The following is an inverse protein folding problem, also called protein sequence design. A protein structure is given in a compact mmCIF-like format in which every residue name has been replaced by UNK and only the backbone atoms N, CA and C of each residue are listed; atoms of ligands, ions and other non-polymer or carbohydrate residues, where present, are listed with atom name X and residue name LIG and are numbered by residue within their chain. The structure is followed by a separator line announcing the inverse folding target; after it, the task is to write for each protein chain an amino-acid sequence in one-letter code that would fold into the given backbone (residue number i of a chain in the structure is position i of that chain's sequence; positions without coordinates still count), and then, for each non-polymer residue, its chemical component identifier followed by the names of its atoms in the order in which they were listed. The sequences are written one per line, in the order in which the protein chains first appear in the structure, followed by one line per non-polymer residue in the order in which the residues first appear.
data_IF_998777469903
#
_entry.id   IF_998777469903
#
_cell.length_a   1.000
_cell.length_b   1.000
_cell.length_c   1.000
_cell.angle_alpha   90.00
_cell.angle_beta   90.00
_cell.angle_gamma   90.00
#
_symmetry.space_group_name_H-M   'P 1'
#
loop_
_entity.id
_entity.type
_entity.pdbx_description
1 polymer ?
#
# COMPACT_ATOMS: atom_id res chain seq x y z
N UNK A 1 -6.10 10.98 -32.27
CA UNK A 1 -6.73 10.89 -33.57
C UNK A 1 -7.30 12.26 -33.95
N UNK A 2 -6.53 13.31 -34.70
CA UNK A 2 -7.06 14.30 -34.83
C UNK A 2 -8.12 14.52 -35.75
N UNK A 3 -9.14 14.74 -35.36
CA UNK A 3 -11.00 14.99 -36.33
C UNK A 3 -10.58 16.29 -36.47
N UNK A 4 -10.65 16.69 -38.21
CA UNK A 4 -11.13 18.00 -39.04
C UNK A 4 -12.33 18.37 -38.96
N UNK A 5 -12.77 19.14 -38.37
CA UNK A 5 -14.15 19.48 -38.84
C UNK A 5 -14.09 20.97 -39.81
N UNK A 6 -14.32 20.88 -40.95
CA UNK A 6 -14.45 22.00 -41.77
C UNK A 6 -16.04 22.55 -41.54
N UNK A 7 -16.36 23.50 -41.41
CA UNK A 7 -17.31 24.10 -41.58
C UNK A 7 -17.27 25.99 -41.73
N UNK A 8 -17.81 26.15 -42.78
CA UNK A 8 -17.66 28.05 -43.34
C UNK A 8 -16.49 28.46 -42.90
N UNK A 9 -15.20 28.09 -43.35
CA UNK A 9 -13.88 28.98 -43.34
C UNK A 9 -13.09 28.91 -42.16
N UNK A 10 -14.14 28.25 -41.10
CA UNK A 10 -12.69 28.21 -39.87
C UNK A 10 -12.43 26.88 -39.52
N UNK A 11 -11.32 26.86 -39.03
CA UNK A 11 -11.05 25.59 -38.68
C UNK A 11 -10.86 25.52 -37.03
N UNK A 12 -11.75 24.74 -36.64
CA UNK A 12 -11.87 24.24 -35.21
C UNK A 12 -10.98 23.12 -34.92
N UNK A 13 -10.01 23.19 -34.02
CA UNK A 13 -9.02 22.17 -33.65
C UNK A 13 -10.19 21.43 -32.58
N UNK A 14 -10.44 20.40 -33.02
CA UNK A 14 -10.99 19.59 -31.27
C UNK A 14 -9.65 18.95 -31.07
N UNK A 15 -9.21 19.59 -29.87
CA UNK A 15 -8.26 19.36 -28.67
C UNK A 15 -8.55 17.86 -28.19
N UNK A 16 -8.98 16.60 -28.61
CA UNK A 16 -9.23 15.35 -27.79
C UNK A 16 -7.90 15.34 -26.62
N UNK A 17 -8.42 16.00 -25.94
CA UNK A 17 -8.05 15.72 -24.65
C UNK A 17 -8.72 14.78 -23.63
N UNK A 18 -9.40 14.24 -23.75
CA UNK A 18 -10.26 13.16 -23.37
C UNK A 18 -9.46 12.08 -22.75
N UNK A 19 -8.27 12.04 -22.51
CA UNK A 19 -8.01 10.59 -22.14
C UNK A 19 -8.74 10.31 -20.60
N UNK A 20 -9.59 8.87 -20.27
CA UNK A 20 -9.76 8.38 -19.42
C UNK A 20 -9.21 8.87 -18.17
N UNK A 21 -10.06 9.71 -17.16
CA UNK A 21 -9.44 10.02 -15.82
C UNK A 21 -9.09 8.73 -14.95
N UNK A 22 -8.07 8.82 -14.81
CA UNK A 22 -7.03 7.12 -13.94
C UNK A 22 -6.80 7.64 -12.65
N UNK A 23 -7.24 6.89 -11.60
CA UNK A 23 -6.67 7.14 -10.45
C UNK A 23 -5.49 6.26 -10.27
N UNK A 24 -4.60 6.92 -9.65
CA UNK A 24 -2.99 7.41 -9.59
C UNK A 24 -3.21 5.88 -8.18
N UNK A 25 -2.01 5.57 -8.23
CA UNK A 25 -1.74 4.22 -7.26
C UNK A 25 -1.60 4.53 -5.74
N UNK A 26 -2.64 4.56 -4.82
CA UNK A 26 -1.90 5.23 -3.79
C UNK A 26 -0.39 4.90 -2.86
N UNK A 27 0.19 3.47 -3.28
CA UNK A 27 1.50 2.85 -3.09
C UNK A 27 2.34 4.11 -2.25
N UNK A 28 2.63 4.95 -2.59
CA UNK A 28 3.67 5.49 -2.35
C UNK A 28 3.34 6.71 -0.94
N UNK A 29 2.03 7.38 -1.07
CA UNK A 29 1.68 7.80 0.09
C UNK A 29 1.12 6.87 1.58
N UNK A 30 0.66 5.88 1.31
CA UNK A 30 0.96 4.81 1.93
C UNK A 30 1.85 4.11 2.99
N UNK A 31 2.95 4.21 1.53
CA UNK A 31 4.09 3.42 2.65
C UNK A 31 4.37 5.01 3.35
N UNK A 32 4.78 5.86 3.09
CA UNK A 32 5.04 7.13 3.30
C UNK A 32 4.61 7.48 4.87
N UNK A 33 3.29 7.38 4.87
CA UNK A 33 2.53 7.67 6.19
C UNK A 33 2.34 6.17 7.13
N UNK A 34 2.29 5.22 6.50
CA UNK A 34 2.75 3.56 7.24
C UNK A 34 4.09 3.72 7.79
N UNK A 35 4.91 4.52 7.38
CA UNK A 35 6.38 3.97 7.21
C UNK A 35 7.16 5.26 8.99
N UNK A 36 6.62 6.01 8.41
CA UNK A 36 6.69 7.22 9.56
C UNK A 36 6.71 6.58 11.18
N UNK A 37 5.10 5.84 11.08
CA UNK A 37 4.48 5.65 11.93
C UNK A 37 5.42 4.49 12.92
N UNK A 38 5.68 3.03 11.93
CA UNK A 38 6.31 2.10 12.29
C UNK A 38 7.79 2.63 12.65
N UNK A 39 8.94 3.59 12.12
CA UNK A 39 9.93 3.96 11.93
C UNK A 39 10.36 4.24 14.23
N UNK A 40 9.52 4.41 14.50
CA UNK A 40 9.66 4.47 16.35
C UNK A 40 9.71 3.00 16.69
N UNK A 41 9.46 2.37 16.51
CA UNK A 41 9.93 0.90 16.55
C UNK A 41 11.13 0.34 15.92
N UNK A 42 10.96 0.10 14.39
CA UNK A 42 11.76 -0.14 13.78
C UNK A 42 12.96 0.50 13.92
N UNK A 43 13.38 1.81 13.65
CA UNK A 43 14.65 3.11 13.81
C UNK A 43 14.08 3.50 12.07
N UNK A 44 14.75 4.25 11.65
CA UNK A 44 14.66 5.60 10.58
C UNK A 44 14.83 4.07 9.26
N UNK A 45 15.77 3.30 9.31
CA UNK A 45 15.95 2.71 8.00
C UNK A 45 15.66 1.24 7.81
N UNK A 46 14.79 0.61 8.73
CA UNK A 46 14.55 -0.17 9.01
C UNK A 46 12.89 -1.06 8.69
N UNK A 47 12.26 -0.35 7.20
CA UNK A 47 11.24 -0.75 6.83
C UNK A 47 11.86 -0.20 5.42
N UNK A 48 11.06 -1.45 4.49
CA UNK A 48 10.73 -1.24 3.15
C UNK A 48 9.87 -1.65 2.11
N UNK A 49 9.70 -1.25 1.05
CA UNK A 49 8.75 -1.92 -0.13
C UNK A 49 8.84 -3.02 -0.81
N UNK A 50 10.39 -3.60 -0.25
CA UNK A 50 10.79 -4.45 -1.07
C UNK A 50 9.87 -5.86 -0.40
N UNK A 51 9.31 -6.86 -0.77
CA UNK A 51 9.01 -8.11 0.05
C UNK A 51 10.05 -9.01 0.05
N UNK A 52 11.66 -8.98 -0.32
CA UNK A 52 12.71 -9.45 0.23
C UNK A 52 12.85 -9.80 2.13
N UNK A 53 12.99 -10.85 1.84
CA UNK A 53 13.29 -11.57 4.00
C UNK A 53 14.25 -11.21 4.07
N UNK A 54 15.75 -11.38 2.91
CA UNK A 54 16.56 -11.38 3.65
C UNK A 54 17.65 -9.73 4.44
N UNK A 55 16.37 -8.62 3.87
CA UNK A 55 16.88 -7.51 4.99
C UNK A 55 16.54 -7.51 6.10
N UNK A 56 15.54 -8.55 6.89
CA UNK A 56 15.45 -8.39 8.05
C UNK A 56 16.50 -9.13 8.85
N UNK A 57 17.71 -10.29 8.24
CA UNK A 57 18.08 -10.53 8.91
C UNK A 57 19.80 -9.76 9.76
N UNK A 58 19.84 -9.99 10.90
CA UNK A 58 20.70 -8.90 11.48
C UNK A 58 19.79 -8.00 12.25
N UNK A 59 18.63 -7.51 12.26
CA UNK A 59 17.95 -6.63 12.92
C UNK A 59 16.82 -7.34 13.91
N UNK A 60 16.61 -6.20 14.82
CA UNK A 60 16.27 -6.37 16.00
C UNK A 60 14.45 -6.32 15.77
N UNK A 61 14.47 -5.20 14.91
CA UNK A 61 12.98 -5.04 14.31
C UNK A 61 12.83 -4.70 12.95
N UNK A 62 11.98 -5.06 12.05
CA UNK A 62 12.43 -4.76 10.79
C UNK A 62 10.62 -4.80 10.36
N UNK A 63 10.05 -4.13 9.46
CA UNK A 63 8.89 -3.94 8.46
C UNK A 63 8.44 -3.96 6.79
N UNK A 64 7.81 -4.75 6.11
CA UNK A 64 7.75 -4.77 5.25
C UNK A 64 5.99 -4.17 4.69
N UNK A 65 5.91 -3.44 3.72
CA UNK A 65 4.79 -3.15 3.27
C UNK A 65 5.07 -3.05 1.55
N UNK A 66 4.12 -3.92 1.01
CA UNK A 66 4.16 -3.59 -0.37
C UNK A 66 2.30 -3.85 -0.80
N UNK A 67 2.58 -3.57 -1.97
CA UNK A 67 1.10 -3.95 -2.69
C UNK A 67 0.92 -5.38 -3.44
N UNK A 68 -0.16 -5.53 -3.19
CA UNK A 68 -0.31 -7.01 -3.81
C UNK A 68 -1.32 -6.55 -4.94
N UNK A 69 -2.23 -5.60 -4.91
CA UNK A 69 -2.37 -5.43 -6.18
C UNK A 69 -3.67 -4.21 -6.20
N UNK A 70 -3.92 -3.60 -7.27
CA UNK A 70 -4.74 -2.23 -7.73
C UNK A 70 -5.74 -2.33 -8.34
N UNK A 71 -6.66 -3.22 -8.35
CA UNK A 71 -7.66 -3.92 -9.40
C UNK A 71 -8.93 -2.60 -9.69
N UNK A 72 -9.42 -2.24 -10.52
CA UNK A 72 -10.57 -1.59 -10.84
C UNK A 72 -11.19 -1.59 -10.19
N UNK A 73 -12.58 -1.51 -9.62
CA UNK A 73 -13.67 -1.82 -9.18
C UNK A 73 -14.89 -1.49 -9.53
N UNK A 74 -14.84 -0.08 -10.09
CA UNK A 74 -16.05 0.55 -10.75
C UNK A 74 -15.37 1.50 -11.60
N UNK A 75 -15.84 2.03 -12.96
CA UNK A 75 -15.57 2.62 -14.05
C UNK A 75 -17.30 3.15 -14.54
N UNK A 76 -16.99 4.24 -14.96
CA UNK A 76 -18.32 4.88 -15.52
C UNK A 76 -18.15 4.16 -17.28
N UNK A 77 -19.52 4.83 -17.60
CA UNK A 77 -19.76 4.74 -19.17
C UNK A 77 -19.13 5.01 -20.59
N UNK A 78 -18.07 6.03 -20.07
CA UNK A 78 -16.93 6.65 -20.48
C UNK A 78 -15.94 6.27 -20.74
N UNK A 79 -15.70 5.46 -19.32
CA UNK A 79 -13.88 4.93 -19.23
C UNK A 79 -13.38 5.24 -18.28
N UNK A 80 -13.72 5.90 -17.38
CA UNK A 80 -13.02 7.00 -16.57
C UNK A 80 -13.16 5.76 -14.87
N UNK A 81 -11.83 5.87 -14.46
CA UNK A 81 -11.89 5.10 -13.25
C UNK A 81 -12.59 5.46 -12.42
N UNK A 82 -13.34 4.85 -11.36
CA UNK A 82 -14.39 5.84 -10.36
C UNK A 82 -13.76 5.47 -8.99
N UNK A 83 -13.71 3.68 -9.34
CA UNK A 83 -12.76 3.60 -7.97
C UNK A 83 -11.73 2.17 -8.12
N UNK A 84 -10.79 2.14 -7.29
CA UNK A 84 -10.02 0.90 -7.53
C UNK A 84 -9.98 0.47 -5.89
N UNK A 85 -9.87 -1.23 -5.66
CA UNK A 85 -9.26 -1.55 -4.06
C UNK A 85 -7.85 -2.49 -3.88
N UNK A 86 -7.24 -1.34 -3.86
CA UNK A 86 -5.86 -1.62 -3.49
C UNK A 86 -5.77 -2.76 -2.31
N UNK A 87 -5.21 -3.14 -2.32
CA UNK A 87 -4.75 -4.38 -1.35
C UNK A 87 -2.90 -4.33 -0.77
N UNK A 88 -2.75 -4.33 0.39
CA UNK A 88 -1.38 -4.27 0.69
C UNK A 88 -0.93 -5.63 1.53
N UNK A 89 0.28 -6.17 1.95
CA UNK A 89 0.34 -6.92 2.92
C UNK A 89 1.69 -6.62 3.43
N UNK A 90 1.44 -6.32 5.13
CA UNK A 90 2.50 -6.45 5.74
C UNK A 90 2.85 -7.59 6.65
N UNK A 91 4.80 -7.31 6.80
CA UNK A 91 4.91 -8.13 7.15
C UNK A 91 5.88 -7.90 8.54
N UNK A 92 5.67 -7.54 9.44
CA UNK A 92 6.34 -7.44 10.79
C UNK A 92 7.23 -8.37 11.23
N UNK A 93 8.82 -7.92 11.79
CA UNK A 93 9.86 -9.17 11.87
C UNK A 93 10.27 -8.72 13.03
N UNK A 94 10.83 -9.32 13.98
CA UNK A 94 11.58 -9.17 15.31
C UNK A 94 12.31 -10.67 15.47
N UNK A 95 13.59 -10.00 16.20
CA UNK A 95 14.12 -10.86 16.86
C UNK A 95 14.92 -10.91 18.29
N UNK A 96 15.73 -11.57 18.92
CA UNK A 96 15.97 -11.40 20.33
C UNK A 96 15.41 -11.72 21.44
N UNK A 97 15.56 -11.16 22.29
CA UNK A 97 14.70 -11.42 23.72
C UNK A 97 13.53 -10.77 23.30
N UNK A 98 12.38 -11.11 23.95
CA UNK A 98 10.89 -10.92 23.93
C UNK A 98 10.49 -10.28 22.06
N UNK A 99 11.25 -11.30 21.34
CA UNK A 99 10.92 -10.86 20.38
C UNK A 99 9.41 -11.20 19.66
N UNK A 100 8.94 -12.54 20.42
CA UNK A 100 7.01 -12.22 19.98
C UNK A 100 6.38 -11.09 20.65
N UNK A 101 6.82 -10.40 21.90
CA UNK A 101 6.05 -9.61 22.58
C UNK A 101 6.19 -8.51 21.36
N UNK A 102 7.45 -7.88 21.17
CA UNK A 102 7.70 -6.91 19.89
C UNK A 102 7.26 -7.05 18.85
N UNK A 103 7.11 -7.97 18.13
CA UNK A 103 6.50 -8.26 16.86
C UNK A 103 4.82 -8.01 16.84
N UNK A 104 4.30 -8.33 18.17
CA UNK A 104 3.12 -7.81 18.36
C UNK A 104 2.71 -6.21 18.19
N UNK A 105 4.03 -5.41 19.39
CA UNK A 105 3.54 -4.17 19.27
C UNK A 105 4.01 -3.68 18.01
N UNK A 106 4.93 -4.38 17.48
CA UNK A 106 5.06 -3.45 15.94
C UNK A 106 3.60 -3.71 14.81
N UNK A 107 3.22 -5.08 15.08
CA UNK A 107 2.07 -4.99 14.35
C UNK A 107 1.03 -4.33 14.44
N UNK A 108 0.83 -3.71 16.04
CA UNK A 108 -0.41 -2.96 16.78
C UNK A 108 -0.08 -1.28 16.02
N UNK A 109 1.08 -1.10 16.14
CA UNK A 109 1.42 0.49 15.14
C UNK A 109 0.88 0.20 13.93
N UNK A 110 1.71 -0.95 13.26
CA UNK A 110 1.56 -0.80 11.53
C UNK A 110 -0.12 -0.82 11.90
N UNK A 111 -0.76 -1.78 12.06
CA UNK A 111 -2.58 -2.16 11.93
C UNK A 111 -3.16 -0.85 12.37
N UNK A 112 -2.83 0.11 13.46
CA UNK A 112 -3.27 1.66 13.64
C UNK A 112 -2.86 2.30 12.49
N UNK A 113 -1.88 2.42 12.35
CA UNK A 113 -1.73 3.18 10.82
C UNK A 113 -2.46 2.86 9.67
N UNK A 114 -2.42 1.61 9.43
CA UNK A 114 -3.39 1.35 8.06
C UNK A 114 -5.12 1.73 8.63
N UNK A 115 -5.74 1.46 9.38
CA UNK A 115 -7.04 2.08 9.85
C UNK A 115 -6.88 3.51 9.34
N UNK A 116 -6.01 4.35 9.92
CA UNK A 116 -6.09 5.87 10.28
C UNK A 116 -6.34 6.01 8.70
N UNK A 117 -5.62 5.54 7.85
CA UNK A 117 -5.74 5.80 6.42
C UNK A 117 -7.57 5.11 5.33
N UNK A 118 -7.93 4.24 6.31
CA UNK A 118 -9.02 3.96 6.31
C UNK A 118 -9.20 2.31 5.65
N UNK A 119 -7.91 1.74 5.93
CA UNK A 119 -7.86 0.31 5.27
C UNK A 119 -8.26 -0.63 6.42
N UNK A 120 -8.92 -1.40 6.09
CA UNK A 120 -9.47 -2.59 7.03
C UNK A 120 -8.52 -3.84 6.46
N UNK A 121 -8.55 -4.60 7.83
CA UNK A 121 -7.66 -5.83 7.69
C UNK A 121 -8.54 -6.77 6.94
N UNK A 122 -7.86 -7.45 6.09
CA UNK A 122 -8.87 -8.64 5.18
C UNK A 122 -8.25 -9.55 5.89
N UNK A 123 -6.38 -10.07 6.24
CA UNK A 123 -6.15 -11.56 6.73
C UNK A 123 -5.10 -10.84 8.20
N UNK A 124 -4.57 -12.11 8.32
CA UNK A 124 -3.85 -11.55 10.23
C UNK A 124 -4.53 -10.84 11.10
N UNK A 125 -3.82 -10.44 12.07
CA UNK A 125 -1.81 -11.13 12.13
C UNK A 125 -2.24 -12.53 12.18
N UNK A 126 -1.03 -13.20 11.34
CA UNK A 126 -0.67 -14.27 11.27
C UNK A 126 0.75 -14.69 11.60
N UNK A 127 0.99 -15.40 12.84
CA UNK A 127 2.51 -16.06 12.94
C UNK A 127 2.34 -16.63 11.85
N UNK A 128 3.93 -16.35 11.10
CA UNK A 128 5.02 -17.42 10.38
C UNK A 128 6.20 -18.27 11.65
N UNK A 129 6.14 -19.42 11.24
CA UNK A 129 7.23 -19.79 12.21
C UNK A 129 8.78 -20.16 11.03
N UNK A 130 9.95 -19.80 11.34
CA UNK A 130 11.41 -19.56 10.95
C UNK A 130 11.99 -20.56 11.49
N UNK A 131 11.24 -22.27 12.11
CA UNK A 131 12.18 -22.89 12.23
C UNK A 131 13.12 -22.11 13.88
N UNK A 132 13.95 -22.98 13.81
CA UNK A 132 15.03 -21.95 15.11
C UNK A 132 15.92 -20.83 14.70
N UNK A 133 15.19 -20.38 13.80
CA UNK A 133 16.07 -18.57 13.09
C UNK A 133 16.09 -17.49 14.75
N UNK A 134 15.18 -17.83 15.28
CA UNK A 134 14.76 -16.84 16.49
C UNK A 134 14.21 -15.75 16.21
N UNK A 135 13.47 -15.42 14.69
CA UNK A 135 13.04 -14.59 14.16
C UNK A 135 11.56 -14.93 14.17
N UNK A 136 11.24 -14.14 14.76
CA UNK A 136 9.41 -13.82 14.95
C UNK A 136 8.81 -13.16 13.38
N UNK A 137 8.36 -13.85 12.90
CA UNK A 137 7.35 -13.11 11.90
C UNK A 137 5.65 -12.35 11.87
N UNK A 138 5.43 -11.55 11.42
CA UNK A 138 3.42 -11.70 11.53
C UNK A 138 3.54 -11.28 10.26
N UNK A 139 2.15 -11.67 9.69
CA UNK A 139 1.38 -11.47 8.56
C UNK A 139 0.23 -11.09 8.38
N UNK A 140 -0.06 -9.72 7.80
CA UNK A 140 -1.26 -9.13 7.92
C UNK A 140 -1.33 -8.28 6.34
N UNK A 141 -2.80 -8.67 6.06
CA UNK A 141 -3.31 -7.92 4.57
C UNK A 141 -4.57 -6.85 5.10
N UNK A 142 -4.23 -5.86 4.20
CA UNK A 142 -5.17 -4.68 3.88
C UNK A 142 -6.00 -4.42 2.58
N UNK A 143 -7.17 -3.64 3.07
CA UNK A 143 -7.46 -3.45 1.60
C UNK A 143 -8.86 -2.52 2.23
N UNK A 144 -9.00 -1.83 1.05
CA UNK A 144 -10.24 -0.88 0.70
C UNK A 144 -10.80 -0.23 -0.74
N UNK A 145 -11.66 0.03 -0.16
CA UNK A 145 -12.23 0.92 -1.83
C UNK A 145 -11.24 2.47 -1.50
N UNK A 146 -10.65 2.10 -2.97
CA UNK A 146 -10.16 3.81 -2.87
C UNK A 146 -10.45 4.93 -4.08
N UNK A 147 -10.99 6.31 -4.08
CA UNK A 147 -11.11 6.96 -4.58
C UNK A 147 -10.48 8.06 -4.92
N UNK A 148 -9.09 7.91 -4.73
CA UNK A 148 -8.22 9.00 -5.31
C UNK A 148 -7.54 9.59 -4.02
N UNK A 149 -8.44 9.19 -3.06
CA UNK A 149 -7.63 9.96 -1.98
C UNK A 149 -7.97 8.73 -0.25
N UNK A 150 -6.79 8.96 0.65
CA UNK A 150 -6.60 8.42 1.54
C UNK A 150 -7.41 9.22 2.86
N UNK A 151 -7.77 8.91 3.48
CA UNK A 151 -8.02 9.48 4.79
C UNK A 151 -6.85 10.05 5.63
N UNK A 152 -7.16 10.69 6.39
CA UNK A 152 -6.66 11.85 7.56
C UNK A 152 -6.37 11.12 9.20
#
# INVERSE_FOLDING_TARGET
MQCVHYKGGRIFYCEVTDMPDTIESPVLEVFSKWGAAVSDITGKDNYSMDGSETNASGKKAYAQLYMLGNPITRGDLEGDECATMPSFQVNCFTSGSKALTRVYELDKISHKAMVNMGFRRTYGPEPMFFGDSGIKKLVSRYSRIYTGTLLD
#
